data_IF_379274405242
#
_entry.id   IF_379274405242
#
_cell.length_a   1.000
_cell.length_b   1.000
_cell.length_c   1.000
_cell.angle_alpha   90.00
_cell.angle_beta   90.00
_cell.angle_gamma   90.00
#
_symmetry.space_group_name_H-M   'P 1'
#
loop_
_entity.id
_entity.type
_entity.pdbx_description
1 polymer ?
#
# COMPACT_ATOMS: atom_id res chain seq x y z
N UNK A 1 -17.02 -14.82 -0.04
CA UNK A 1 -16.18 -15.05 -1.28
C UNK A 1 -15.86 -14.34 -1.92
N UNK A 2 -14.88 -13.13 -1.68
CA UNK A 2 -14.21 -12.35 -2.38
C UNK A 2 -13.82 -12.71 -4.10
N UNK A 3 -14.94 -11.62 -4.71
CA UNK A 3 -14.87 -12.01 -6.07
C UNK A 3 -14.07 -11.90 -7.23
N UNK A 4 -13.87 -12.62 -7.68
CA UNK A 4 -12.59 -13.46 -8.69
C UNK A 4 -11.86 -12.02 -9.35
N UNK A 5 -10.52 -11.69 -9.09
CA UNK A 5 -9.47 -10.56 -9.26
C UNK A 5 -8.70 -11.04 -10.42
N UNK A 6 -9.00 -9.97 -11.78
CA UNK A 6 -7.82 -11.06 -12.88
C UNK A 6 -6.65 -10.01 -12.53
N UNK A 7 -5.62 -10.63 -12.28
CA UNK A 7 -3.89 -10.46 -11.90
C UNK A 7 -3.54 -10.87 -13.63
N UNK A 8 -3.31 -9.82 -13.68
CA UNK A 8 -2.18 -9.99 -15.09
C UNK A 8 -0.60 -9.19 -14.95
N UNK A 9 -0.12 -9.77 -15.91
CA UNK A 9 1.50 -8.51 -15.90
C UNK A 9 1.94 -9.15 -17.78
N UNK A 10 1.99 -7.86 -18.00
CA UNK A 10 2.71 -7.71 -19.40
C UNK A 10 4.07 -6.89 -19.33
N UNK A 11 4.86 -7.72 -19.94
CA UNK A 11 6.50 -7.19 -19.87
C UNK A 11 7.11 -7.34 -21.10
N UNK A 12 8.23 -6.49 -21.68
CA UNK A 12 8.76 -6.57 -23.07
C UNK A 12 10.24 -6.05 -22.50
N UNK A 13 11.20 -6.50 -23.00
CA UNK A 13 12.44 -6.27 -23.25
C UNK A 13 12.95 -6.48 -24.82
N UNK A 14 13.56 -5.52 -25.23
CA UNK A 14 13.61 -5.04 -26.49
C UNK A 14 15.72 -4.81 -26.74
N UNK A 15 16.58 -5.85 -27.56
CA UNK A 15 18.07 -4.76 -27.82
C UNK A 15 17.60 -3.96 -29.07
N UNK A 16 17.63 -2.68 -28.75
CA UNK A 16 17.93 -2.08 -30.10
C UNK A 16 19.30 -2.02 -30.87
N UNK A 17 20.39 -2.04 -29.94
CA UNK A 17 21.84 -2.18 -30.15
C UNK A 17 22.36 -3.24 -29.35
N UNK A 18 23.73 -3.71 -29.84
CA UNK A 18 24.03 -4.28 -28.55
C UNK A 18 24.31 -3.45 -27.92
N UNK A 19 24.74 -1.79 -27.77
CA UNK A 19 24.86 -1.03 -26.55
C UNK A 19 23.35 -0.48 -26.06
N UNK A 20 22.63 -1.00 -26.63
CA UNK A 20 21.33 0.06 -25.80
C UNK A 20 20.11 -1.33 -25.79
N UNK A 21 19.53 -1.32 -24.69
CA UNK A 21 18.85 -1.92 -24.39
C UNK A 21 17.39 -1.21 -23.96
N UNK A 22 16.16 -1.58 -24.20
CA UNK A 22 14.73 -1.09 -23.84
C UNK A 22 14.06 -2.09 -22.79
N UNK A 23 13.25 -1.54 -21.82
CA UNK A 23 12.27 -2.33 -21.25
C UNK A 23 11.17 -1.89 -20.86
N UNK A 24 10.11 -2.61 -20.66
CA UNK A 24 8.70 -1.96 -20.27
C UNK A 24 8.39 -3.17 -19.23
N UNK A 25 7.24 -2.82 -18.15
CA UNK A 25 5.98 -3.74 -18.27
C UNK A 25 4.98 -2.81 -17.70
N UNK A 26 3.92 -3.47 -17.45
CA UNK A 26 2.59 -3.24 -17.29
C UNK A 26 2.26 -4.60 -16.34
N UNK A 27 0.91 -4.31 -15.34
CA UNK A 27 0.60 -5.25 -14.54
C UNK A 27 -0.31 -5.02 -13.29
N UNK A 28 -0.91 -5.26 -12.57
CA UNK A 28 -1.86 -5.68 -11.98
C UNK A 28 -1.35 -6.20 -10.75
N UNK A 29 -2.20 -5.83 -9.26
CA UNK A 29 -1.43 -6.83 -8.12
C UNK A 29 -3.18 -6.76 -7.08
N UNK A 30 -3.16 -7.29 -6.25
CA UNK A 30 -4.02 -6.92 -5.32
C UNK A 30 -3.09 -7.57 -3.84
N UNK A 31 -3.96 -7.34 -2.87
CA UNK A 31 -4.16 -7.77 -1.47
C UNK A 31 -5.18 -7.55 -0.78
N UNK A 32 -5.49 -9.30 -0.30
CA UNK A 32 -7.07 -9.35 0.38
C UNK A 32 -6.68 -8.53 1.48
N UNK A 33 -7.73 -8.25 2.28
CA UNK A 33 -7.65 -7.64 3.99
C UNK A 33 -7.35 -8.78 4.43
N UNK A 34 -6.77 -8.38 6.02
CA UNK A 34 -6.70 -9.80 6.88
C UNK A 34 -7.22 -10.41 7.39
N UNK A 35 -7.64 -11.43 7.91
CA UNK A 35 -8.32 -11.93 8.95
C UNK A 35 -8.67 -10.55 10.08
N UNK A 36 -7.57 -10.50 10.48
CA UNK A 36 -7.62 -9.39 11.89
C UNK A 36 -8.52 -8.49 11.41
N UNK A 37 -8.30 -7.72 10.05
CA UNK A 37 -8.86 -6.73 9.73
C UNK A 37 -10.77 -6.69 9.29
N UNK A 38 -10.68 -8.24 9.29
CA UNK A 38 -11.70 -8.34 8.92
C UNK A 38 -12.83 -9.34 10.19
N UNK A 39 -12.32 -9.83 11.00
CA UNK A 39 -12.94 -10.20 11.74
C UNK A 39 -12.78 -9.84 13.40
N UNK A 40 -11.16 -8.78 13.66
CA UNK A 40 -10.79 -8.59 14.86
C UNK A 40 -11.60 -7.52 15.57
N UNK A 41 -12.43 -7.41 16.81
CA UNK A 41 -12.89 -6.19 17.94
C UNK A 41 -11.44 -5.97 18.87
N UNK A 42 -11.21 -4.77 18.89
CA UNK A 42 -10.48 -4.82 19.91
C UNK A 42 -10.79 -3.61 20.89
N UNK A 43 -10.47 -3.64 21.80
CA UNK A 43 -10.76 -2.73 22.99
C UNK A 43 -9.87 -1.44 23.55
N UNK A 44 -9.25 -0.72 23.96
CA UNK A 44 -8.42 0.27 24.68
C UNK A 44 -8.64 1.25 25.25
N UNK A 45 -7.87 1.59 26.03
CA UNK A 45 -8.19 2.77 26.79
C UNK A 45 -7.18 3.74 26.66
N UNK A 46 -7.40 5.43 25.97
CA UNK A 46 -7.08 6.09 25.85
C UNK A 46 -6.81 7.36 26.85
N UNK A 47 -5.77 7.78 27.35
CA UNK A 47 -6.22 9.29 27.98
C UNK A 47 -6.13 10.40 27.38
N UNK A 48 -6.79 11.17 27.19
CA UNK A 48 -7.36 12.30 26.84
C UNK A 48 -7.51 13.71 27.80
N UNK A 49 -6.79 14.61 27.95
CA UNK A 49 -7.03 15.52 28.75
C UNK A 49 -6.92 14.95 30.00
N UNK A 50 -6.60 14.44 30.53
CA UNK A 50 -6.60 13.56 31.51
C UNK A 50 -7.66 12.96 31.96
N UNK A 51 -8.64 12.78 30.96
CA UNK A 51 -9.78 11.53 30.85
C UNK A 51 -9.54 10.30 30.38
N UNK A 52 -9.85 9.42 30.86
CA UNK A 52 -9.73 7.86 30.26
C UNK A 52 -11.09 8.26 29.24
N UNK A 53 -10.78 7.73 28.37
CA UNK A 53 -11.74 7.12 26.82
C UNK A 53 -11.63 5.37 26.26
N UNK A 54 -12.84 5.02 26.65
CA UNK A 54 -12.78 4.02 25.69
C UNK A 54 -12.89 3.72 24.69
N UNK A 55 -11.94 3.21 23.59
CA UNK A 55 -11.71 3.47 22.16
C UNK A 55 -12.25 1.91 21.80
N UNK A 56 -12.74 1.78 20.87
CA UNK A 56 -12.92 0.53 20.35
C UNK A 56 -12.81 0.24 18.75
N UNK A 57 -11.66 -0.59 18.43
CA UNK A 57 -11.75 -0.71 16.58
C UNK A 57 -12.86 -2.03 16.51
N UNK A 58 -13.68 -1.78 15.55
CA UNK A 58 -14.53 -2.78 15.30
C UNK A 58 -14.34 -3.34 13.68
N UNK A 59 -14.86 -4.18 13.63
CA UNK A 59 -14.86 -4.85 12.01
C UNK A 59 -16.06 -4.03 11.37
N UNK A 60 -15.80 -4.46 10.01
CA UNK A 60 -16.84 -3.75 9.14
C UNK A 60 -17.62 -4.39 9.12
N UNK A 61 -17.93 -5.70 9.75
CA UNK A 61 -19.39 -6.97 9.85
C UNK A 61 -19.93 -6.71 11.46
N UNK A 62 -19.82 -6.07 12.15
CA UNK A 62 -20.36 -5.68 13.19
C UNK A 62 -21.54 -4.79 13.14
N UNK A 63 -22.39 -5.25 13.71
CA UNK A 63 -23.39 -3.86 13.35
C UNK A 63 -23.11 -2.90 14.10
N UNK A 64 -22.20 -2.27 14.97
CA UNK A 64 -21.66 -1.32 15.63
C UNK A 64 -21.09 -0.41 14.65
N UNK A 65 -20.44 -1.38 14.28
CA UNK A 65 -19.62 -0.47 12.92
C UNK A 65 -20.81 -0.10 11.55
N UNK A 66 -21.28 -1.15 11.51
CA UNK A 66 -22.30 -0.75 10.25
C UNK A 66 -23.05 -0.06 10.38
N UNK A 67 -23.63 0.16 11.68
CA UNK A 67 -25.02 1.66 11.96
C UNK A 67 -24.20 2.94 11.79
N UNK A 68 -22.34 2.92 11.99
CA UNK A 68 -22.13 3.99 11.86
C UNK A 68 -21.65 3.99 11.04
N UNK A 69 -21.95 3.06 9.21
CA UNK A 69 -21.76 3.44 7.76
C UNK A 69 -20.14 2.59 7.07
N UNK A 70 -19.82 1.64 8.54
CA UNK A 70 -18.77 0.73 7.89
C UNK A 70 -19.62 0.00 6.62
N UNK A 71 -18.89 -0.20 5.63
CA UNK A 71 -18.94 -1.12 4.17
C UNK A 71 -18.01 -2.12 4.46
N UNK A 72 -18.49 -3.45 3.84
CA UNK A 72 -17.28 -4.17 3.75
C UNK A 72 -16.50 -4.29 2.87
N UNK A 73 -15.36 -4.74 3.78
CA UNK A 73 -13.99 -4.30 2.92
C UNK A 73 -13.95 -5.16 2.02
N UNK A 74 -13.73 -4.21 0.77
CA UNK A 74 -12.77 -4.56 -0.66
C UNK A 74 -10.94 -5.06 -0.57
N UNK A 75 -10.83 -5.73 -1.19
CA UNK A 75 -9.23 -5.95 -1.62
C UNK A 75 -8.40 -4.57 -2.12
N UNK A 76 -7.63 -4.65 -1.46
CA UNK A 76 -6.19 -3.60 -1.96
C UNK A 76 -6.10 -3.74 -3.40
N UNK A 77 -5.88 -2.65 -4.51
CA UNK A 77 -5.28 -3.06 -5.77
C UNK A 77 -4.16 -2.08 -5.86
N UNK A 78 -3.31 -2.73 -6.92
CA UNK A 78 -2.43 -1.53 -7.84
C UNK A 78 -2.64 -2.09 -9.31
N UNK A 79 -1.89 -0.87 -9.64
CA UNK A 79 -1.94 -0.83 -11.11
C UNK A 79 -0.30 -0.20 -11.42
N UNK A 80 0.85 -1.19 -11.87
CA UNK A 80 2.58 -0.54 -12.13
C UNK A 80 2.51 -0.60 -13.30
N UNK A 81 3.19 0.68 -13.53
CA UNK A 81 3.73 0.96 -15.37
C UNK A 81 5.60 0.71 -14.64
N UNK A 82 5.86 0.53 -15.63
CA UNK A 82 7.59 0.95 -15.83
C UNK A 82 8.10 0.75 -16.72
N UNK A 83 9.37 1.76 -17.59
CA UNK A 83 10.08 1.62 -18.52
C UNK A 83 11.11 2.23 -18.36
N UNK A 84 12.39 1.60 -19.25
CA UNK A 84 13.26 1.93 -18.56
C UNK A 84 14.45 1.42 -19.66
N UNK A 85 15.88 1.99 -19.66
CA UNK A 85 16.62 1.14 -20.30
C UNK A 85 18.14 0.94 -19.92
N UNK A 86 18.70 -0.01 -20.71
CA UNK A 86 20.15 -0.10 -20.39
C UNK A 86 21.04 0.26 -21.24
N UNK A 87 22.10 1.00 -21.23
CA UNK A 87 23.19 1.64 -22.11
C UNK A 87 24.70 0.92 -21.39
N UNK A 88 25.07 0.10 -22.41
CA UNK A 88 26.42 -0.75 -22.20
C UNK A 88 27.00 -0.05 -23.25
N UNK A 89 27.36 1.20 -23.39
CA UNK A 89 28.65 1.56 -24.23
C UNK A 89 30.23 1.24 -24.53
N UNK A 90 30.35 0.62 -23.83
CA UNK A 90 31.52 0.04 -23.40
C UNK A 90 31.58 -1.52 -22.52
N UNK A 91 32.82 -2.46 -22.93
CA UNK A 91 32.12 -3.68 -22.57
C UNK A 91 32.45 -3.70 -20.87
N UNK A 92 32.91 -2.53 -20.19
CA UNK A 92 33.51 -2.51 -19.24
C UNK A 92 32.34 -1.47 -18.41
N UNK A 93 31.35 -0.51 -18.78
CA UNK A 93 30.66 0.15 -18.32
C UNK A 93 29.16 -0.22 -18.56
N UNK A 94 28.40 0.17 -17.60
CA UNK A 94 26.78 -0.52 -17.58
C UNK A 94 25.93 1.05 -16.67
N UNK A 95 24.92 1.36 -17.48
CA UNK A 95 23.88 2.45 -16.97
C UNK A 95 22.70 1.70 -17.06
N UNK A 96 21.99 1.44 -16.12
CA UNK A 96 20.60 1.58 -16.28
C UNK A 96 19.32 2.34 -15.55
N UNK A 97 18.53 2.74 -16.27
CA UNK A 97 17.62 4.13 -15.57
C UNK A 97 16.14 3.49 -16.04
N UNK A 98 15.29 3.32 -15.01
CA UNK A 98 13.62 3.02 -15.00
C UNK A 98 12.95 4.13 -14.16
N UNK A 99 12.04 4.62 -15.14
CA UNK A 99 11.12 5.19 -14.55
C UNK A 99 9.85 4.29 -14.34
N UNK A 100 9.08 4.09 -12.88
CA UNK A 100 7.89 3.88 -12.71
C UNK A 100 6.85 4.80 -11.87
N UNK A 101 5.36 3.64 -12.09
CA UNK A 101 4.34 4.66 -11.79
C UNK A 101 3.63 3.94 -11.43
N UNK A 102 3.53 3.76 -10.17
CA UNK A 102 2.63 2.84 -8.83
C UNK A 102 1.25 3.58 -8.52
N UNK A 103 0.09 3.22 -8.87
CA UNK A 103 -1.27 3.44 -8.38
C UNK A 103 -1.95 2.31 -7.71
N UNK A 104 -2.16 2.88 -6.76
CA UNK A 104 -2.51 1.91 -5.48
C UNK A 104 -3.79 2.10 -5.29
N UNK A 105 -4.96 1.72 -4.83
CA UNK A 105 -6.11 2.02 -4.91
C UNK A 105 -6.93 1.17 -3.58
N UNK A 106 -8.12 1.76 -2.85
CA UNK A 106 -8.80 1.65 -2.00
C UNK A 106 -7.74 0.87 -0.86
N UNK A 107 -7.07 1.37 -0.62
CA UNK A 107 -6.41 1.08 0.57
C UNK A 107 -6.78 1.38 1.79
N UNK A 108 -6.39 0.20 2.81
CA UNK A 108 -7.38 0.43 4.29
C UNK A 108 -6.49 0.83 5.03
N UNK A 109 -7.78 1.75 5.77
CA UNK A 109 -7.35 2.29 6.75
C UNK A 109 -8.37 2.60 8.06
N UNK A 110 -7.50 2.73 9.07
CA UNK A 110 -8.71 3.07 9.87
C UNK A 110 -9.13 4.45 10.08
N UNK A 111 -10.66 4.28 10.25
CA UNK A 111 -11.69 5.72 10.17
C UNK A 111 -11.21 6.44 11.68
N UNK A 112 -11.43 7.72 11.28
CA UNK A 112 -11.10 8.80 12.46
C UNK A 112 -12.38 8.38 13.75
N UNK A 113 -11.78 8.55 14.99
CA UNK A 113 -12.54 8.19 15.72
C UNK A 113 -13.69 8.93 16.25
N UNK A 114 -14.76 8.14 15.89
CA UNK A 114 -16.03 8.82 16.20
C UNK A 114 -16.94 8.61 17.11
N UNK A 115 -16.65 9.63 17.98
CA UNK A 115 -17.40 10.11 18.98
C UNK A 115 -18.73 9.93 19.34
N UNK A 116 -19.01 8.61 20.50
CA UNK A 116 -19.87 7.88 20.53
C UNK A 116 -21.07 9.33 21.95
N UNK A 117 -21.96 10.21 21.35
CA UNK A 117 -22.39 10.55 22.22
C UNK A 117 -23.59 9.46 22.63
N UNK A 118 -24.52 10.65 23.89
CA UNK A 118 -25.09 9.45 24.27
C UNK A 118 -26.61 9.57 23.55
N UNK A 119 -26.62 10.43 22.90
CA UNK A 119 -27.77 10.07 21.95
C UNK A 119 -27.80 9.15 20.63
N UNK A 120 -26.30 9.13 20.28
CA UNK A 120 -26.04 7.78 19.37
C UNK A 120 -25.96 6.37 20.78
N UNK A 121 -25.77 6.40 21.87
CA UNK A 121 -25.93 5.44 22.25
C UNK A 121 -27.36 5.04 22.49
N UNK A 122 -28.12 6.33 22.67
CA UNK A 122 -29.53 5.69 23.15
C UNK A 122 -29.96 5.65 21.61
N UNK A 123 -29.87 5.90 20.72
CA UNK A 123 -30.43 5.20 19.42
C UNK A 123 -29.94 3.64 19.14
N UNK A 124 -28.97 3.58 19.14
CA UNK A 124 -27.92 2.13 19.04
C UNK A 124 -28.69 1.21 19.74
N UNK A 125 -29.36 1.04 21.05
CA UNK A 125 -29.82 0.49 21.88
C UNK A 125 -31.40 0.41 21.53
N UNK A 126 -31.96 1.06 20.94
CA UNK A 126 -33.11 1.26 20.50
C UNK A 126 -33.21 0.55 19.31
N UNK A 127 -32.41 0.37 18.64
CA UNK A 127 -31.80 -0.18 16.95
C UNK A 127 -31.63 -1.96 17.48
N UNK A 128 -31.28 -2.19 19.04
CA UNK A 128 -30.77 -3.61 19.81
C UNK A 128 -29.64 -3.96 19.39
N UNK A 129 -28.77 -2.91 18.96
CA UNK A 129 -27.09 -3.29 18.97
C UNK A 129 -26.45 -3.18 20.14
N UNK A 130 -26.35 -4.72 20.56
CA UNK A 130 -25.75 -4.56 21.81
C UNK A 130 -23.94 -4.18 21.61
N UNK A 131 -23.45 -3.99 22.95
CA UNK A 131 -22.01 -3.59 23.25
C UNK A 131 -21.53 -2.12 23.02
N UNK A 132 -22.76 -1.21 22.69
CA UNK A 132 -21.93 0.33 22.08
C UNK A 132 -22.47 0.99 23.46
N UNK A 133 -22.70 0.55 24.52
CA UNK A 133 -23.31 1.25 25.26
C UNK A 133 -22.21 1.51 26.59
N UNK A 134 -20.99 1.01 26.49
CA UNK A 134 -19.46 1.08 27.27
C UNK A 134 -18.53 1.86 26.77
N UNK A 135 -18.88 2.15 25.10
CA UNK A 135 -17.21 2.85 24.37
C UNK A 135 -17.83 3.84 24.23
N UNK A 136 -16.73 4.76 24.60
CA UNK A 136 -16.82 6.17 23.96
C UNK A 136 -16.34 6.64 22.92
N UNK A 137 -15.33 5.72 22.08
CA UNK A 137 -15.10 6.30 20.62
C UNK A 137 -15.10 5.19 20.08
N UNK A 138 -15.43 4.92 18.49
CA UNK A 138 -15.69 3.89 17.44
C UNK A 138 -14.67 3.83 16.35
N UNK A 139 -13.97 3.29 15.88
CA UNK A 139 -13.20 3.25 14.81
C UNK A 139 -13.59 1.83 14.23
N UNK A 140 -13.14 1.84 12.76
CA UNK A 140 -13.60 0.25 11.54
C UNK A 140 -12.59 0.89 10.37
N UNK A 141 -12.11 0.03 10.09
CA UNK A 141 -11.40 0.15 8.75
C UNK A 141 -12.15 0.43 7.59
N UNK A 142 -11.44 0.97 6.76
CA UNK A 142 -12.36 1.36 5.78
C UNK A 142 -11.40 1.77 4.38
N UNK A 143 -11.75 1.24 3.04
CA UNK A 143 -11.35 1.66 1.58
C UNK A 143 -11.27 3.08 1.64
N UNK A 144 -9.85 4.09 2.20
CA UNK A 144 -10.50 5.27 2.27
C UNK A 144 -8.66 6.10 1.65
N UNK A 145 -8.39 5.11 1.47
CA UNK A 145 -6.89 6.16 0.20
C UNK A 145 -6.87 5.45 -1.22
N UNK A 146 -6.85 6.32 -2.04
CA UNK A 146 -5.83 6.27 -3.42
C UNK A 146 -4.85 6.58 -3.37
N UNK A 147 -3.69 6.05 -3.52
CA UNK A 147 -2.10 6.98 -3.79
C UNK A 147 -1.33 6.27 -5.42
N UNK A 148 -0.70 7.27 -5.82
CA UNK A 148 0.44 7.32 -6.41
C UNK A 148 1.57 7.62 -6.41
N UNK A 149 2.98 6.43 -6.76
CA UNK A 149 3.98 6.72 -6.12
C UNK A 149 4.35 6.80 -7.38
N UNK A 150 5.54 7.53 -7.82
CA UNK A 150 6.31 7.92 -9.25
C UNK A 150 7.86 7.51 -8.75
N UNK A 151 8.61 7.49 -9.74
CA UNK A 151 10.17 7.69 -8.85
C UNK A 151 10.87 7.26 -10.08
N UNK A 152 12.20 7.45 -10.81
CA UNK A 152 13.09 7.18 -11.01
C UNK A 152 14.22 6.69 -10.01
N UNK A 153 14.77 5.27 -11.13
CA UNK A 153 16.01 4.30 -10.39
C UNK A 153 16.73 4.60 -11.49
N UNK A 154 18.35 4.73 -10.95
CA UNK A 154 19.34 5.04 -11.66
C UNK A 154 20.76 3.85 -10.86
N UNK A 155 21.14 3.39 -12.02
CA UNK A 155 22.34 1.89 -11.26
C UNK A 155 23.24 1.79 -12.74
N UNK A 156 24.82 2.77 -11.98
CA UNK A 156 25.79 2.54 -12.76
C UNK A 156 27.01 1.33 -12.17
N UNK A 157 27.21 1.12 -13.31
CA UNK A 157 28.47 0.07 -12.84
C UNK A 157 29.55 0.02 -14.16
N UNK A 158 31.19 0.23 -13.51
CA UNK A 158 32.21 0.18 -14.09
C UNK A 158 32.88 -0.51 -13.49
N UNK A 159 33.52 -1.35 -14.31
CA UNK A 159 34.59 -2.32 -13.96
C UNK A 159 36.14 -1.61 -14.39
N UNK A 160 36.82 -0.89 -13.49
CA UNK A 160 38.00 -0.64 -14.01
C UNK A 160 39.00 -2.19 -13.65
N UNK A 161 39.92 -1.99 -14.92
CA UNK A 161 41.06 -3.39 -14.99
C UNK A 161 42.35 -2.58 -14.98
N UNK A 162 43.12 -2.56 -13.77
CA UNK A 162 44.62 -2.05 -13.54
C UNK A 162 45.26 -3.20 -13.94
N UNK A 163 45.61 -3.62 -15.09
CA UNK A 163 46.71 -4.43 -16.03
C UNK A 163 47.15 -5.56 -15.45
N UNK A 164 47.63 -5.68 -14.95
CA UNK A 164 48.47 -7.16 -14.10
C UNK A 164 47.85 -6.75 -12.66
N UNK A 165 47.03 -6.03 -11.92
CA UNK A 165 47.37 -5.76 -10.94
C UNK A 165 45.83 -6.13 -10.08
N UNK A 166 45.03 -6.13 -11.09
CA UNK A 166 43.27 -6.76 -10.61
C UNK A 166 42.58 -6.10 -11.31
N UNK A 167 41.31 -6.31 -11.02
CA UNK A 167 39.99 -5.63 -11.03
C UNK A 167 38.99 -4.63 -10.11
N UNK A 168 38.81 -3.74 -10.39
CA UNK A 168 37.82 -2.66 -9.26
C UNK A 168 36.24 -2.26 -9.99
N UNK A 169 35.29 -3.30 -9.72
CA UNK A 169 34.16 -2.92 -9.68
C UNK A 169 33.21 -2.19 -8.67
N UNK A 170 32.87 -0.48 -9.42
CA UNK A 170 32.49 0.62 -8.77
C UNK A 170 31.37 0.42 -9.08
N UNK A 171 29.99 1.07 -8.35
CA UNK A 171 28.67 0.77 -8.61
C UNK A 171 28.08 2.20 -7.85
N UNK A 172 27.15 2.85 -8.67
CA UNK A 172 26.79 4.01 -8.08
C UNK A 172 25.32 4.07 -8.42
N UNK A 173 24.23 3.97 -7.34
CA UNK A 173 23.09 4.12 -7.58
C UNK A 173 22.74 5.63 -6.72
N UNK A 174 20.97 5.42 -7.51
CA UNK A 174 20.71 7.22 -7.20
C UNK A 174 18.89 6.40 -7.25
N UNK A 175 17.65 6.70 -6.28
CA UNK A 175 16.34 6.74 -6.37
C UNK A 175 16.22 8.00 -6.26
N UNK A 176 14.90 8.67 -6.53
CA UNK A 176 13.79 9.14 -6.04
C UNK A 176 12.36 9.17 -6.36
N UNK A 177 11.42 9.56 -5.64
CA UNK A 177 10.57 9.19 -6.27
C UNK A 177 9.54 10.34 -4.75
N UNK A 178 8.02 10.57 -5.54
CA UNK A 178 6.85 11.03 -5.20
C UNK A 178 5.57 10.39 -4.31
#
# INVERSE_FOLDING_TARGET
MFGSKLVWKAATRYNLTDWLGLRGSIGTGFRAPTAGQINMTQTSIQTVGGVQLNVGLYPTSNAVAQYLGANPLKPERSKNHSVGFTLTPAPNFTLTVDAYRIKLYDQLYTCSQIVVTSAIKQAMVDAGIVGADSIDRIQFYQNAIDSTTEGLDMVASYRADWLDIGSTNLTAAFNTNS
#
